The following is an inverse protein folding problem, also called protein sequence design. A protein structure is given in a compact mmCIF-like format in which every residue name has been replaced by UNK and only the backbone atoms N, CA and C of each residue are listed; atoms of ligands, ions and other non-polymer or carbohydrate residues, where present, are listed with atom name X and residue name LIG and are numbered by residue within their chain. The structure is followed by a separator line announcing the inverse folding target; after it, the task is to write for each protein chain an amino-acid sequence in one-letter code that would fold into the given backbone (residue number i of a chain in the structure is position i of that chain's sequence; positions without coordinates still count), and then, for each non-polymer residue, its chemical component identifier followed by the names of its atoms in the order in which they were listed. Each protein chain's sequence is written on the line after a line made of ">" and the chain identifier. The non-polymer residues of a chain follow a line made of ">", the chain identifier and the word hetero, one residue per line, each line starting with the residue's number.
data_IF_632695784494
#
_entry.id   IF_632695784494
#
_cell.length_a   1.000
_cell.length_b   1.000
_cell.length_c   1.000
_cell.angle_alpha   90.00
_cell.angle_beta   90.00
_cell.angle_gamma   90.00
#
_symmetry.space_group_name_H-M   'P 1'
#
loop_
_entity.id
_entity.type
_entity.pdbx_description
1 polymer ?
#
# COMPACT_ATOMS: atom_id res chain seq x y z
N UNK A 1 14.35 19.92 24.88
CA UNK A 1 15.72 19.95 24.76
C UNK A 1 16.83 19.51 26.40
N UNK A 2 15.90 20.20 27.49
CA UNK A 2 15.95 19.48 29.10
C UNK A 2 15.25 18.37 28.82
N UNK A 3 13.77 18.25 29.20
CA UNK A 3 13.35 17.17 28.93
C UNK A 3 13.07 15.87 27.90
N UNK A 4 13.52 15.63 26.99
CA UNK A 4 14.39 14.81 25.74
C UNK A 4 15.32 14.31 26.36
N UNK A 5 16.53 15.53 27.03
CA UNK A 5 17.48 14.50 27.60
C UNK A 5 17.34 13.44 28.72
N UNK A 6 16.34 13.80 29.84
CA UNK A 6 15.83 13.42 31.07
C UNK A 6 15.04 11.98 29.60
N UNK A 7 14.34 12.35 29.25
CA UNK A 7 13.66 11.05 28.51
C UNK A 7 14.50 9.61 27.98
N UNK A 8 15.80 10.21 26.92
CA UNK A 8 16.65 9.65 26.79
C UNK A 8 17.44 8.61 28.18
N UNK A 9 17.90 9.60 28.91
CA UNK A 9 18.14 8.84 30.21
C UNK A 9 17.58 7.68 31.12
N UNK A 10 16.21 7.85 31.41
CA UNK A 10 15.25 7.12 31.71
C UNK A 10 15.12 5.99 30.86
N UNK A 11 14.88 6.12 29.31
CA UNK A 11 14.40 4.77 28.74
C UNK A 11 16.07 3.69 29.15
N UNK A 12 17.43 4.86 28.93
CA UNK A 12 18.55 4.34 29.16
C UNK A 12 18.48 3.30 30.38
N UNK A 13 18.09 4.00 31.42
CA UNK A 13 18.21 3.26 32.44
C UNK A 13 17.32 2.46 32.56
N UNK A 14 16.00 2.31 32.06
CA UNK A 14 14.85 1.33 31.95
C UNK A 14 15.64 0.02 31.24
N UNK A 15 16.31 0.10 30.03
CA UNK A 15 16.88 -1.19 29.26
C UNK A 15 18.20 -1.68 29.93
N UNK A 16 18.59 -0.97 31.03
CA UNK A 16 20.26 -1.48 31.62
C UNK A 16 19.47 -2.13 33.19
N UNK A 17 18.38 -1.55 33.06
CA UNK A 17 17.51 -2.25 34.92
C UNK A 17 17.21 -3.61 34.66
N UNK A 18 16.13 -3.44 33.39
CA UNK A 18 15.10 -4.21 33.33
C UNK A 18 15.83 -5.55 32.27
N UNK A 19 15.22 -6.82 32.29
CA UNK A 19 15.23 -7.38 30.85
C UNK A 19 13.97 -7.76 30.53
N UNK A 20 14.07 -6.70 29.70
CA UNK A 20 13.03 -6.54 28.41
C UNK A 20 12.85 -7.17 27.34
N UNK A 21 13.89 -8.20 27.28
CA UNK A 21 14.11 -9.47 26.04
C UNK A 21 12.58 -10.41 26.73
N UNK A 22 12.99 -11.13 28.04
CA UNK A 22 12.01 -11.72 28.81
C UNK A 22 10.71 -11.31 28.81
N UNK A 23 10.61 -9.89 29.33
CA UNK A 23 9.06 -9.03 29.37
C UNK A 23 8.38 -9.54 27.70
N UNK A 24 9.34 -8.55 26.56
CA UNK A 24 9.00 -8.48 25.12
C UNK A 24 8.16 -10.21 24.71
N UNK A 25 9.13 -11.04 25.30
CA UNK A 25 8.76 -12.42 24.72
C UNK A 25 7.34 -12.67 25.34
N UNK A 26 7.24 -12.70 27.21
CA UNK A 26 5.61 -12.76 27.63
C UNK A 26 4.57 -11.69 26.93
N UNK A 27 4.92 -10.55 26.69
CA UNK A 27 4.31 -9.60 25.80
C UNK A 27 3.61 -10.40 24.55
N UNK A 28 4.47 -10.54 23.27
CA UNK A 28 3.91 -11.13 22.55
C UNK A 28 3.59 -12.53 22.50
N UNK A 29 3.95 -13.36 23.19
CA UNK A 29 3.01 -14.57 23.63
C UNK A 29 1.56 -14.49 23.74
N UNK A 30 1.36 -13.51 25.04
CA UNK A 30 -0.19 -12.97 25.24
C UNK A 30 -0.76 -12.08 24.05
N UNK A 31 -0.06 -11.92 23.06
CA UNK A 31 -1.10 -10.88 22.09
C UNK A 31 -1.13 -11.17 21.46
N UNK A 32 -0.15 -12.43 20.67
CA UNK A 32 -0.66 -13.22 19.48
C UNK A 32 -1.01 -14.42 19.38
N UNK A 33 -0.72 -15.28 20.85
CA UNK A 33 -1.73 -16.12 21.04
C UNK A 33 -3.11 -16.34 21.97
N UNK A 34 -4.30 -16.16 21.19
CA UNK A 34 -5.38 -15.98 21.87
C UNK A 34 -5.89 -17.06 23.00
N UNK A 35 -6.38 -16.76 24.16
CA UNK A 35 -6.36 -18.27 25.03
C UNK A 35 -6.89 -19.40 24.29
N UNK A 36 -6.69 -20.96 24.66
CA UNK A 36 -7.20 -21.84 23.76
C UNK A 36 -7.81 -22.45 24.64
N UNK A 37 -9.39 -22.95 24.48
CA UNK A 37 -10.30 -23.71 25.17
C UNK A 37 -9.70 -24.80 25.87
N UNK A 38 -8.68 -25.36 25.31
CA UNK A 38 -7.99 -26.48 25.86
C UNK A 38 -7.52 -25.98 27.05
N UNK A 39 -7.78 -26.63 28.51
CA UNK A 39 -7.38 -26.32 29.83
C UNK A 39 -6.03 -25.92 30.21
N UNK A 40 -5.23 -26.97 29.34
CA UNK A 40 -3.90 -27.26 30.09
C UNK A 40 -2.86 -26.05 28.96
N UNK A 41 -3.93 -25.37 27.86
CA UNK A 41 -3.25 -24.50 27.22
C UNK A 41 -3.86 -23.29 27.52
N UNK A 42 -4.79 -23.16 28.48
CA UNK A 42 -5.59 -21.93 28.87
C UNK A 42 -4.66 -21.60 30.58
N UNK A 43 -4.29 -22.24 31.22
CA UNK A 43 -3.24 -22.38 32.44
C UNK A 43 -1.93 -22.07 31.81
N UNK A 44 -1.32 -22.28 30.86
CA UNK A 44 0.12 -21.85 30.74
C UNK A 44 0.08 -20.25 30.04
N UNK A 45 -1.12 -20.13 29.34
CA UNK A 45 -1.57 -18.45 28.96
C UNK A 45 -1.75 -17.68 29.97
N UNK A 46 -2.61 -18.30 31.14
CA UNK A 46 -2.79 -17.63 32.47
C UNK A 46 -1.38 -17.44 33.05
N UNK A 47 -0.36 -18.14 33.14
CA UNK A 47 0.42 -18.13 34.05
C UNK A 47 1.57 -17.22 33.12
N UNK A 48 1.60 -16.97 31.88
CA UNK A 48 2.39 -16.22 30.97
C UNK A 48 1.88 -14.68 31.30
N UNK A 49 0.53 -14.88 31.30
CA UNK A 49 -0.29 -13.38 31.84
C UNK A 49 -0.22 -12.96 32.88
N UNK A 50 0.14 -13.60 34.04
CA UNK A 50 0.52 -13.24 35.36
C UNK A 50 1.91 -12.69 35.54
N UNK A 51 2.66 -13.74 34.80
CA UNK A 51 3.86 -13.23 34.81
C UNK A 51 4.74 -11.79 34.38
N UNK A 52 3.90 -11.43 33.13
CA UNK A 52 3.74 -10.30 32.29
C UNK A 52 3.82 -9.01 33.60
N UNK A 53 1.97 -9.27 34.19
CA UNK A 53 1.67 -8.11 34.97
C UNK A 53 2.76 -8.09 36.07
N UNK A 54 3.25 -9.45 36.76
CA UNK A 54 4.29 -8.78 37.89
C UNK A 54 5.29 -7.96 37.20
N UNK A 55 5.90 -8.42 36.37
CA UNK A 55 7.18 -7.84 35.58
C UNK A 55 6.75 -6.31 35.27
N UNK A 56 5.90 -5.91 34.86
CA UNK A 56 5.08 -4.58 33.99
C UNK A 56 5.12 -3.39 35.66
N UNK A 57 4.36 -4.42 36.38
CA UNK A 57 4.28 -4.04 37.90
C UNK A 57 5.67 -3.53 38.55
N UNK A 58 6.89 -4.51 38.48
CA UNK A 58 7.97 -4.46 38.94
C UNK A 58 8.47 -2.61 38.21
N UNK A 59 8.05 -2.60 37.37
CA UNK A 59 8.98 -1.71 36.04
C UNK A 59 7.69 -0.13 36.19
N UNK A 60 6.03 -0.03 36.93
CA UNK A 60 5.90 0.92 37.33
C UNK A 60 6.09 1.04 38.87
N UNK A 61 6.98 0.47 39.75
CA UNK A 61 7.20 0.85 41.09
C UNK A 61 8.57 1.48 40.49
N UNK A 62 9.33 0.79 39.84
CA UNK A 62 10.93 1.72 39.68
C UNK A 62 10.67 3.12 39.32
N UNK A 63 9.44 3.56 38.28
CA UNK A 63 9.47 4.62 37.43
C UNK A 63 8.08 5.82 38.10
N UNK A 64 8.20 6.10 39.13
CA UNK A 64 7.26 6.79 39.85
C UNK A 64 6.63 8.22 38.70
N UNK A 65 4.96 8.10 38.55
CA UNK A 65 4.64 9.04 37.67
C UNK A 65 4.36 8.44 36.40
N UNK A 66 5.28 7.84 35.38
CA UNK A 66 5.32 7.33 34.19
C UNK A 66 5.51 6.07 33.98
N UNK A 67 5.66 5.06 35.01
CA UNK A 67 6.07 4.03 35.25
C UNK A 67 5.48 2.61 34.59
N UNK A 68 3.91 2.99 33.95
CA UNK A 68 3.16 2.63 33.36
C UNK A 68 3.46 2.80 31.99
N UNK A 69 3.81 3.52 31.00
CA UNK A 69 4.33 4.27 30.20
C UNK A 69 5.43 3.14 29.79
N UNK A 70 6.33 3.83 30.49
CA UNK A 70 7.66 2.99 30.58
C UNK A 70 7.50 1.31 30.86
N UNK A 71 6.65 0.76 31.12
CA UNK A 71 6.03 -0.32 31.16
C UNK A 71 6.08 -1.24 29.83
N UNK A 72 4.87 -0.35 29.31
CA UNK A 72 4.03 -0.53 27.75
C UNK A 72 5.51 -0.35 26.62
N UNK A 73 6.51 0.48 26.98
CA UNK A 73 7.65 0.51 25.90
C UNK A 73 8.09 -0.54 26.10
N UNK A 74 8.80 -0.53 27.67
CA UNK A 74 9.69 -1.92 27.78
C UNK A 74 9.07 -3.08 27.31
N UNK A 75 7.37 -3.40 27.70
CA UNK A 75 6.95 -4.51 26.64
C UNK A 75 7.01 -4.96 25.24
N UNK A 76 6.67 -3.19 24.80
CA UNK A 76 6.45 -3.92 23.07
C UNK A 76 7.71 -3.68 22.29
N UNK A 77 9.02 -2.63 23.05
CA UNK A 77 9.73 -1.98 21.95
C UNK A 77 11.15 -2.77 22.07
N UNK A 78 11.75 -2.81 21.08
CA UNK A 78 13.06 -3.37 21.54
C UNK A 78 14.07 -1.69 21.78
N UNK A 79 15.42 -1.75 22.34
CA UNK A 79 15.90 -0.81 22.61
C UNK A 79 16.12 0.35 21.72
N UNK A 80 16.23 -0.02 20.37
CA UNK A 80 16.54 0.44 19.69
C UNK A 80 15.51 1.16 18.78
N UNK A 81 14.25 0.26 18.68
CA UNK A 81 12.94 0.92 18.48
C UNK A 81 12.55 2.16 19.49
N UNK A 82 12.52 2.30 20.13
CA UNK A 82 12.04 3.02 21.14
C UNK A 82 13.05 4.24 21.19
N UNK A 83 14.64 4.12 21.36
CA UNK A 83 15.16 5.06 20.70
C UNK A 83 14.47 5.85 19.65
N UNK A 84 14.85 5.21 18.43
CA UNK A 84 13.86 5.73 17.32
C UNK A 84 12.59 6.45 17.28
N UNK A 85 11.74 5.96 17.97
CA UNK A 85 10.48 6.66 17.84
C UNK A 85 10.67 7.77 19.01
N UNK A 86 11.79 7.95 20.09
CA UNK A 86 12.18 9.18 20.70
C UNK A 86 13.08 10.23 19.81
N UNK A 87 13.69 9.85 18.90
CA UNK A 87 13.96 10.31 17.96
C UNK A 87 12.88 11.43 16.96
N UNK A 88 12.10 10.41 16.80
CA UNK A 88 11.08 10.95 15.87
C UNK A 88 9.85 12.17 16.25
N UNK A 89 9.62 11.49 17.27
CA UNK A 89 9.00 12.56 18.38
C UNK A 89 9.49 13.91 18.21
N UNK A 90 10.79 13.61 19.00
CA UNK A 90 11.75 14.87 19.11
C UNK A 90 11.78 15.45 18.01
N UNK A 91 11.87 15.26 16.95
CA UNK A 91 11.77 15.41 15.61
C UNK A 91 10.40 16.31 15.01
N UNK A 92 9.52 15.82 15.01
CA UNK A 92 7.91 15.97 14.46
C UNK A 92 7.22 16.88 15.45
N UNK A 93 7.50 16.66 16.86
CA UNK A 93 6.34 17.09 17.91
C UNK A 93 4.80 16.63 17.99
N UNK A 94 5.02 15.45 16.92
CA UNK A 94 3.41 14.90 17.38
C UNK A 94 3.36 13.25 16.62
N UNK A 95 2.63 12.59 17.08
CA UNK A 95 2.68 10.91 16.63
C UNK A 95 1.83 11.43 15.33
N UNK A 96 2.03 9.76 14.68
CA UNK A 96 0.97 9.41 13.88
C UNK A 96 -0.42 9.14 13.85
N UNK A 97 -1.46 9.63 13.32
CA UNK A 97 -2.52 9.88 13.31
C UNK A 97 -3.56 9.00 12.40
N UNK A 98 -2.75 8.08 11.17
CA UNK A 98 -3.02 7.58 10.15
C UNK A 98 -2.26 6.98 9.52
N UNK A 99 -2.87 5.61 9.31
CA UNK A 99 -1.57 4.15 8.42
C UNK A 99 -1.87 4.43 7.08
N UNK A 100 -1.37 4.66 6.16
CA UNK A 100 -1.03 4.19 4.60
C UNK A 100 -0.31 3.28 4.29
N UNK A 101 -1.04 2.22 3.93
CA UNK A 101 -0.30 0.93 3.58
C UNK A 101 -0.36 0.44 2.60
N UNK A 102 0.63 0.21 1.68
CA UNK A 102 0.33 -0.76 0.69
C UNK A 102 0.58 -2.27 1.21
N UNK A 103 0.18 -2.80 0.63
CA UNK A 103 0.30 -4.69 0.70
C UNK A 103 0.84 -5.37 0.33
N UNK A 104 1.22 -5.69 -0.94
CA UNK A 104 1.94 -6.64 -1.59
C UNK A 104 3.40 -6.35 -1.75
N UNK A 105 4.55 -7.33 -1.11
CA UNK A 105 5.92 -6.86 -1.07
C UNK A 105 5.93 -5.76 -0.02
N UNK A 106 4.90 -4.97 0.50
CA UNK A 106 4.89 -4.42 1.32
C UNK A 106 4.66 -4.88 2.70
N UNK A 107 3.56 -5.05 3.26
CA UNK A 107 2.89 -6.04 4.26
C UNK A 107 3.35 -7.38 4.33
N UNK A 108 3.21 -8.34 3.30
CA UNK A 108 3.34 -9.37 2.71
C UNK A 108 4.40 -9.75 1.69
N UNK A 109 4.96 -10.85 1.55
CA UNK A 109 5.91 -10.49 0.10
C UNK A 109 5.83 -12.43 -0.19
N UNK A 110 5.91 -12.35 -1.70
CA UNK A 110 5.92 -13.94 -1.87
C UNK A 110 6.96 -14.97 -1.15
N UNK A 111 8.28 -14.36 -1.13
CA UNK A 111 9.04 -14.71 -1.22
C UNK A 111 8.96 -15.50 0.70
N UNK A 112 9.31 -14.51 1.65
CA UNK A 112 9.28 -14.78 3.17
C UNK A 112 7.85 -14.85 3.83
N UNK A 113 6.85 -14.49 3.36
CA UNK A 113 5.34 -14.45 4.29
C UNK A 113 4.73 -15.72 3.02
N UNK A 114 5.48 -16.71 2.17
CA UNK A 114 4.32 -16.80 1.34
C UNK A 114 2.84 -15.63 1.16
N UNK A 115 3.07 -15.19 0.68
CA UNK A 115 1.83 -13.93 0.32
C UNK A 115 0.67 -13.87 1.73
N UNK A 116 1.13 -14.22 3.09
CA UNK A 116 0.87 -14.05 3.81
C UNK A 116 1.34 -12.76 4.04
N UNK A 117 0.56 -11.81 5.30
CA UNK A 117 0.66 -11.20 6.28
C UNK A 117 0.92 -11.33 7.84
N UNK A 118 1.75 -11.57 7.87
CA UNK A 118 2.60 -11.94 9.64
C UNK A 118 1.70 -11.34 10.82
N UNK A 119 1.26 -12.33 11.76
CA UNK A 119 0.60 -12.51 12.30
C UNK A 119 0.99 -10.85 13.57
N UNK A 120 2.15 -10.71 13.70
CA UNK A 120 2.87 -9.72 14.39
C UNK A 120 1.83 -8.34 14.04
N UNK A 121 1.97 -8.15 12.40
CA UNK A 121 2.24 -7.37 11.71
C UNK A 121 0.05 -6.83 11.83
N UNK A 122 -0.57 -8.07 11.77
CA UNK A 122 -1.99 -7.86 12.03
C UNK A 122 -2.46 -7.90 13.37
N UNK A 123 -1.69 -8.02 14.18
CA UNK A 123 -1.96 -7.75 15.38
C UNK A 123 -2.06 -6.14 15.05
N UNK A 124 -0.88 -5.99 15.33
CA UNK A 124 -0.43 -4.06 15.39
C UNK A 124 -1.56 -3.46 14.69
N UNK A 125 -1.53 -3.91 13.65
CA UNK A 125 -2.54 -3.07 12.62
C UNK A 125 -3.98 -3.08 14.05
N UNK A 126 -4.56 -3.49 13.99
CA UNK A 126 -6.12 -4.45 15.44
C UNK A 126 -5.72 -3.25 16.44
N UNK A 127 -4.40 -3.06 17.18
CA UNK A 127 -3.85 -2.26 17.85
C UNK A 127 -4.26 -0.67 17.81
N UNK A 128 -3.62 -0.45 16.62
CA UNK A 128 -3.80 0.80 15.79
C UNK A 128 -5.52 1.24 15.96
N UNK A 129 -6.32 0.73 14.98
CA UNK A 129 -7.85 0.75 15.17
C UNK A 129 -8.43 0.73 16.66
N UNK A 130 -7.68 0.23 17.57
CA UNK A 130 -8.71 0.25 18.81
C UNK A 130 -7.69 1.10 19.36
N UNK A 131 -6.91 1.78 18.99
CA UNK A 131 -6.42 3.28 19.57
C UNK A 131 -7.04 4.29 18.41
N UNK A 132 -7.83 4.07 17.96
CA UNK A 132 -8.66 5.06 17.10
C UNK A 132 -8.05 5.37 15.92
N UNK A 133 -6.79 4.90 15.35
CA UNK A 133 -6.18 5.47 14.34
C UNK A 133 -6.38 4.90 12.69
N UNK A 134 -7.12 5.71 12.14
CA UNK A 134 -7.95 4.93 10.39
C UNK A 134 -6.41 4.58 10.27
N UNK A 135 -6.83 3.39 9.01
CA UNK A 135 -6.00 2.64 8.19
C UNK A 135 -6.67 2.53 6.46
N UNK A 136 -5.97 3.17 5.74
CA UNK A 136 -5.73 3.17 4.26
C UNK A 136 -4.84 2.13 3.33
N UNK A 137 -5.54 1.17 3.37
CA UNK A 137 -4.64 0.24 2.27
C UNK A 137 -4.84 0.97 0.87
N UNK A 138 -3.88 1.05 0.70
CA UNK A 138 -3.31 1.40 -1.17
C UNK A 138 -2.38 0.67 -1.90
N UNK A 139 -3.50 0.20 -2.84
CA UNK A 139 -3.22 -1.24 -3.98
C UNK A 139 -3.31 -0.62 -5.21
N UNK A 140 -2.14 -1.35 -6.45
CA UNK A 140 -3.27 -1.72 -7.37
C UNK A 140 -4.31 -3.16 -8.00
N UNK A 141 -4.55 -3.58 -6.74
CA UNK A 141 -5.64 -4.59 -6.41
C UNK A 141 -6.78 -3.94 -6.35
N UNK A 142 -7.70 -4.74 -7.55
CA UNK A 142 -9.40 -4.72 -7.21
C UNK A 142 -10.01 -5.00 -5.86
N UNK A 143 -10.84 -3.80 -5.44
CA UNK A 143 -11.78 -3.96 -4.32
C UNK A 143 -12.36 -4.86 -3.85
N UNK A 144 -12.52 -5.86 -4.24
CA UNK A 144 -13.32 -6.97 -3.92
C UNK A 144 -11.79 -7.64 -3.39
N UNK A 145 -10.58 -7.96 -4.21
CA UNK A 145 -9.80 -9.16 -3.88
C UNK A 145 -9.28 -8.31 -2.54
N UNK A 146 -9.06 -7.11 -2.39
CA UNK A 146 -8.41 -6.49 -1.21
C UNK A 146 -9.32 -6.57 0.11
N UNK A 147 -10.98 -6.20 0.02
CA UNK A 147 -11.59 -6.10 0.92
C UNK A 147 -11.73 -7.75 1.47
N UNK A 148 -11.68 -8.65 0.33
CA UNK A 148 -11.68 -10.07 0.92
C UNK A 148 -10.24 -10.59 1.83
N UNK A 149 -9.02 -10.62 1.23
CA UNK A 149 -8.66 -10.94 2.50
C UNK A 149 -7.54 -9.56 2.97
N UNK A 150 -8.40 -8.58 3.36
CA UNK A 150 -8.35 -8.08 4.64
C UNK A 150 -9.74 -8.55 5.80
N UNK A 151 -10.53 -9.10 5.24
CA UNK A 151 -11.57 -9.79 6.06
C UNK A 151 -11.11 -11.06 6.38
N UNK A 152 -9.95 -11.75 5.66
CA UNK A 152 -9.63 -12.53 6.63
C UNK A 152 -8.49 -12.40 7.32
N UNK A 153 -7.90 -11.20 7.18
CA UNK A 153 -6.47 -11.12 8.09
C UNK A 153 -6.95 -10.43 9.20
N UNK A 154 -8.07 -9.01 9.09
CA UNK A 154 -8.17 -8.20 10.22
C UNK A 154 -9.86 -8.33 11.00
N UNK A 155 -10.75 -9.23 10.13
CA UNK A 155 -11.50 -9.64 10.66
C UNK A 155 -12.86 -8.56 9.96
N UNK A 156 -14.29 -9.24 9.63
CA UNK A 156 -15.19 -8.17 9.17
C UNK A 156 -15.62 -6.36 9.95
N UNK A 157 -15.33 -6.68 11.51
CA UNK A 157 -15.33 -5.95 12.18
C UNK A 157 -14.98 -4.75 11.98
N UNK A 158 -13.35 -4.76 11.71
CA UNK A 158 -12.68 -3.57 11.59
C UNK A 158 -12.64 -3.20 10.31
N UNK A 159 -12.62 -4.51 9.32
CA UNK A 159 -12.92 -3.74 7.39
C UNK A 159 -14.06 -2.92 7.40
N UNK A 160 -15.12 -3.08 8.19
CA UNK A 160 -16.17 -2.46 8.54
C UNK A 160 -16.52 -1.38 9.47
N UNK A 161 -15.57 -0.86 9.94
CA UNK A 161 -15.63 0.00 11.26
C UNK A 161 -15.88 1.80 10.48
N UNK A 162 -15.83 1.79 9.22
CA UNK A 162 -15.60 3.27 9.26
C UNK A 162 -14.70 3.98 9.38
N UNK A 163 -13.41 3.31 9.91
CA UNK A 163 -12.23 4.05 10.27
C UNK A 163 -11.05 3.16 9.44
N UNK A 164 -11.53 2.21 8.23
CA UNK A 164 -10.64 1.57 7.57
C UNK A 164 -10.93 2.07 6.15
N UNK A 165 -10.23 2.78 5.20
CA UNK A 165 -10.21 3.31 4.01
C UNK A 165 -9.64 2.18 2.80
N UNK A 166 -10.18 1.68 1.60
CA UNK A 166 -9.08 1.15 0.16
C UNK A 166 -9.16 1.88 -0.47
N UNK A 167 -7.86 2.41 -1.09
CA UNK A 167 -7.68 2.81 -2.46
C UNK A 167 -7.30 1.88 -3.22
N UNK A 168 -8.19 1.04 -4.14
CA UNK A 168 -7.61 0.45 -5.09
C UNK A 168 -7.63 0.73 -6.24
N UNK A 169 -7.02 -0.34 -7.38
CA UNK A 169 -6.71 -0.52 -8.78
C UNK A 169 -5.71 1.25 -8.97
N UNK A 170 -4.86 1.29 -7.91
CA UNK A 170 -3.78 2.54 -7.81
C UNK A 170 -4.34 4.05 -7.96
N UNK A 171 -5.74 4.01 -7.58
CA UNK A 171 -6.26 4.88 -7.14
C UNK A 171 -7.84 5.61 -8.09
N UNK A 172 -8.39 4.36 -8.65
CA UNK A 172 -9.24 4.52 -9.60
C UNK A 172 -10.47 4.99 -8.76
N UNK A 173 -10.24 4.46 -7.34
CA UNK A 173 -11.79 4.57 -6.81
C UNK A 173 -11.17 4.26 -4.73
N UNK A 174 -12.13 4.88 -3.62
CA UNK A 174 -11.87 4.89 -2.59
C UNK A 174 -13.24 4.34 -2.15
N UNK A 175 -12.80 3.02 -1.31
CA UNK A 175 -13.97 2.57 -0.44
C UNK A 175 -13.87 2.84 1.37
N UNK A 176 -14.84 3.02 1.66
CA UNK A 176 -14.72 3.41 3.19
C UNK A 176 -16.00 3.03 3.51
N UNK A 177 -16.40 1.74 4.36
CA UNK A 177 -17.77 1.64 4.81
C UNK A 177 -18.14 2.78 5.90
N UNK A 178 -19.77 2.47 5.86
CA UNK A 178 -20.38 3.08 7.01
C UNK A 178 -20.32 4.81 6.67
N UNK A 179 -20.11 5.22 5.44
CA UNK A 179 -20.00 6.61 4.80
C UNK A 179 -21.00 7.28 4.14
N UNK A 180 -22.01 6.31 4.15
CA UNK A 180 -23.66 7.02 3.66
C UNK A 180 -23.06 6.67 2.14
N UNK A 181 -23.51 8.13 1.32
CA UNK A 181 -23.18 8.28 0.15
C UNK A 181 -21.80 8.08 -0.99
N UNK A 182 -20.74 8.56 0.19
CA UNK A 182 -19.44 8.66 0.64
C UNK A 182 -18.98 7.38 0.20
N UNK A 183 -19.58 6.02 0.90
CA UNK A 183 -18.89 4.72 1.13
C UNK A 183 -18.20 4.46 -0.53
N UNK A 184 -18.11 4.78 -1.42
CA UNK A 184 -17.90 4.82 -2.68
C UNK A 184 -17.51 5.39 -3.32
N UNK A 185 -16.45 5.85 -3.37
CA UNK A 185 -16.13 7.09 -4.35
C UNK A 185 -15.32 6.54 -5.53
N UNK A 186 -15.60 6.93 -6.80
CA UNK A 186 -15.16 6.61 -7.89
C UNK A 186 -14.47 7.86 -8.47
N UNK A 187 -13.05 8.00 -8.96
CA UNK A 187 -12.03 8.86 -8.73
C UNK A 187 -11.99 8.85 -10.80
N UNK A 188 -12.29 7.76 -11.07
CA UNK A 188 -12.12 7.42 -12.74
C UNK A 188 -13.39 8.48 -13.43
N UNK A 189 -14.60 8.95 -12.50
CA UNK A 189 -15.76 9.97 -12.98
C UNK A 189 -15.49 11.09 -12.84
N UNK A 190 -14.12 11.70 -12.49
CA UNK A 190 -13.77 13.34 -12.80
C UNK A 190 -12.69 13.34 -13.60
N UNK A 191 -12.72 12.34 -14.31
CA UNK A 191 -11.71 12.43 -15.58
C UNK A 191 -12.81 12.80 -16.81
N UNK A 192 -12.01 13.67 -17.74
CA UNK A 192 -12.64 13.85 -19.10
C UNK A 192 -13.56 12.56 -19.57
N UNK A 193 -14.80 13.54 -19.96
CA UNK A 193 -15.54 11.90 -20.75
C UNK A 193 -15.04 11.50 -22.11
N UNK A 194 -13.96 11.73 -22.68
CA UNK A 194 -13.29 11.73 -24.03
C UNK A 194 -12.25 10.05 -23.54
N UNK A 195 -11.82 10.53 -21.96
CA UNK A 195 -10.70 9.47 -21.30
C UNK A 195 -11.64 8.27 -21.06
N UNK A 196 -12.63 8.76 -20.36
CA UNK A 196 -13.76 7.67 -20.01
C UNK A 196 -14.50 6.58 -20.97
N UNK A 197 -14.59 7.19 -21.99
CA UNK A 197 -15.24 6.85 -23.05
C UNK A 197 -14.61 5.87 -24.39
N UNK A 198 -12.72 6.19 -24.15
CA UNK A 198 -11.82 5.32 -24.61
C UNK A 198 -12.03 3.90 -23.70
N UNK A 199 -12.35 4.31 -22.28
CA UNK A 199 -12.29 2.99 -21.41
C UNK A 199 -13.02 1.60 -21.65
N UNK A 200 -14.01 2.55 -21.95
CA UNK A 200 -15.83 1.82 -22.28
C UNK A 200 -15.45 1.03 -23.30
N UNK A 201 -15.12 2.37 -24.37
CA UNK A 201 -14.92 1.57 -26.03
C UNK A 201 -13.97 0.27 -26.12
N UNK A 202 -13.16 0.27 -24.88
CA UNK A 202 -11.93 -0.66 -25.28
C UNK A 202 -12.45 -2.14 -24.74
N UNK A 203 -12.87 -1.81 -23.25
CA UNK A 203 -13.78 -2.84 -22.49
C UNK A 203 -15.10 -3.73 -23.22
N UNK A 204 -15.85 -2.89 -24.10
CA UNK A 204 -16.48 -3.61 -24.86
C UNK A 204 -16.29 -4.17 -25.65
N UNK A 205 -14.88 -3.56 -26.74
CA UNK A 205 -14.27 -4.20 -27.71
C UNK A 205 -13.46 -5.84 -27.60
N UNK A 206 -12.96 -5.41 -26.26
CA UNK A 206 -11.24 -6.21 -26.30
C UNK A 206 -11.48 -7.80 -26.33
N UNK A 207 -12.73 -8.22 -25.71
CA UNK A 207 -12.99 -9.29 -26.00
C UNK A 207 -14.03 -9.77 -27.22
N UNK A 208 -14.79 -9.00 -27.37
CA UNK A 208 -15.36 -9.28 -28.58
C UNK A 208 -15.34 -9.52 -30.02
N UNK A 209 -13.83 -8.62 -30.27
CA UNK A 209 -13.50 -8.43 -31.27
C UNK A 209 -12.31 -8.87 -31.73
N UNK A 210 -11.78 -9.34 -30.55
CA UNK A 210 -10.31 -9.84 -30.26
C UNK A 210 -9.98 -11.34 -31.35
N UNK A 211 -8.65 -11.00 -31.81
CA UNK A 211 -8.34 -12.54 -32.57
C UNK A 211 -8.63 -13.58 -31.89
N UNK A 212 -8.86 -15.23 -32.43
CA UNK A 212 -8.74 -16.13 -31.75
C UNK A 212 -7.48 -16.33 -30.96
N UNK A 213 -6.48 -16.06 -30.85
CA UNK A 213 -5.25 -15.65 -30.03
C UNK A 213 -5.33 -15.32 -28.82
N UNK A 214 -6.29 -14.37 -28.80
CA UNK A 214 -6.29 -13.33 -27.65
C UNK A 214 -7.84 -13.90 -27.15
N UNK A 215 -8.82 -13.77 -27.61
CA UNK A 215 -10.39 -13.69 -27.12
C UNK A 215 -10.89 -15.76 -26.41
N UNK A 216 -9.78 -16.45 -27.08
CA UNK A 216 -10.22 -17.87 -26.40
C UNK A 216 -9.03 -18.39 -25.31
N UNK A 217 -7.90 -17.37 -25.43
CA UNK A 217 -6.88 -17.67 -24.74
C UNK A 217 -6.31 -16.21 -23.57
N UNK A 218 -7.55 -15.23 -23.09
CA UNK A 218 -7.32 -14.85 -22.05
C UNK A 218 -9.07 -14.18 -21.59
N UNK A 219 -8.67 -13.82 -20.14
CA UNK A 219 -9.96 -13.43 -19.79
C UNK A 219 -9.71 -11.97 -19.53
N UNK A 220 -10.81 -11.08 -18.72
CA UNK A 220 -10.56 -9.54 -18.51
C UNK A 220 -10.88 -9.65 -17.26
N UNK A 221 -10.00 -9.28 -16.19
CA UNK A 221 -9.74 -9.33 -14.62
C UNK A 221 -11.04 -8.10 -14.23
N UNK A 222 -11.45 -8.25 -13.19
CA UNK A 222 -12.62 -7.76 -13.07
C UNK A 222 -12.33 -6.67 -12.10
N UNK A 223 -11.80 -5.97 -12.89
CA UNK A 223 -11.60 -4.28 -12.38
C UNK A 223 -12.57 -3.68 -12.51
N UNK A 224 -12.93 -2.31 -12.30
CA UNK A 224 -13.93 -1.44 -12.29
C UNK A 224 -13.41 -0.30 -13.43
N UNK A 225 -12.37 0.27 -13.51
CA UNK A 225 -11.87 1.06 -14.92
C UNK A 225 -11.02 0.69 -15.73
N UNK A 226 -9.63 0.43 -15.18
CA UNK A 226 -8.83 -0.14 -16.34
C UNK A 226 -8.95 -1.76 -16.96
N UNK A 227 -8.55 -1.27 -17.45
CA UNK A 227 -9.10 -2.70 -18.69
C UNK A 227 -7.73 -3.59 -18.68
N UNK A 228 -7.73 -4.79 -17.85
CA UNK A 228 -6.61 -5.84 -18.02
C UNK A 228 -7.15 -7.07 -18.13
N UNK A 229 -6.03 -7.50 -19.18
CA UNK A 229 -6.26 -9.26 -20.09
C UNK A 229 -5.10 -9.28 -19.26
N UNK A 230 -6.30 -11.15 -18.56
CA UNK A 230 -4.85 -11.93 -18.24
C UNK A 230 -5.43 -13.33 -19.07
N UNK A 231 -3.95 -14.42 -18.53
CA UNK A 231 -3.87 -15.34 -19.56
C UNK A 231 -4.60 -16.13 -19.03
N UNK A 232 -5.39 -17.09 -19.87
CA UNK A 232 -5.79 -18.42 -19.38
C UNK A 232 -4.56 -19.74 -19.08
N UNK A 233 -3.77 -19.10 -18.72
CA UNK A 233 -2.23 -19.91 -18.23
C UNK A 233 -1.66 -19.80 -17.12
N UNK A 234 -0.63 -20.43 -16.47
CA UNK A 234 0.05 -20.48 -15.73
C UNK A 234 0.92 -19.45 -15.46
N UNK A 235 0.46 -18.59 -14.31
CA UNK A 235 1.00 -17.18 -14.96
C UNK A 235 2.96 -17.84 -14.16
N UNK A 236 3.75 -16.68 -15.72
CA UNK A 236 5.01 -16.88 -16.05
C UNK A 236 5.47 -18.34 -16.55
N UNK A 237 4.73 -18.81 -17.35
CA UNK A 237 4.40 -20.17 -18.20
C UNK A 237 5.21 -19.45 -19.47
N UNK A 238 5.91 -20.44 -20.42
CA UNK A 238 6.26 -19.83 -21.57
C UNK A 238 4.61 -19.53 -22.77
N UNK A 239 3.81 -20.22 -22.25
CA UNK A 239 2.51 -19.91 -23.22
C UNK A 239 1.49 -18.85 -22.38
N UNK A 240 1.59 -17.97 -20.99
CA UNK A 240 1.45 -17.43 -20.70
C UNK A 240 2.08 -15.99 -21.27
N UNK A 241 3.21 -15.97 -21.65
CA UNK A 241 3.77 -15.01 -21.73
C UNK A 241 3.73 -15.37 -23.67
N UNK A 242 3.79 -16.00 -23.98
CA UNK A 242 2.81 -15.93 -25.59
C UNK A 242 1.41 -15.40 -25.93
N UNK A 243 0.58 -15.83 -24.93
CA UNK A 243 -0.51 -15.05 -24.76
C UNK A 243 -1.01 -13.57 -24.40
N UNK A 244 0.31 -13.07 -23.27
CA UNK A 244 -0.16 -11.55 -22.88
C UNK A 244 1.17 -11.00 -24.10
N UNK A 245 2.33 -11.33 -25.03
CA UNK A 245 2.55 -11.19 -25.77
C UNK A 245 1.57 -10.49 -26.92
N UNK A 246 0.78 -11.47 -27.24
CA UNK A 246 -0.60 -11.64 -28.56
C UNK A 246 -1.35 -10.44 -27.79
N UNK A 247 -1.69 -9.95 -26.80
CA UNK A 247 -2.59 -9.47 -26.15
C UNK A 247 -2.06 -7.95 -26.16
N UNK A 248 -0.75 -7.93 -25.67
CA UNK A 248 -0.59 -6.54 -25.97
C UNK A 248 -0.61 -5.70 -27.34
N UNK A 249 0.05 -6.27 -27.89
CA UNK A 249 0.10 -6.35 -29.88
C UNK A 249 -1.36 -5.69 -29.96
N UNK A 250 -2.49 -6.43 -29.80
CA UNK A 250 -3.95 -6.28 -30.28
C UNK A 250 -4.20 -5.14 -29.42
N UNK A 251 -3.85 -5.07 -27.79
CA UNK A 251 -4.43 -4.12 -27.28
C UNK A 251 -3.97 -2.52 -27.71
N UNK A 252 -2.44 -2.54 -27.88
CA UNK A 252 -1.80 -1.45 -28.63
C UNK A 252 -3.20 -1.20 -29.57
N UNK A 253 -3.22 -1.78 -30.94
CA UNK A 253 -4.22 -1.02 -31.70
C UNK A 253 -5.28 -0.71 -31.51
N UNK A 254 -5.86 -1.43 -30.43
CA UNK A 254 -7.36 -1.46 -30.21
C UNK A 254 -7.52 0.24 -29.34
N UNK A 255 -6.69 0.19 -28.31
CA UNK A 255 -6.71 1.97 -27.97
C UNK A 255 -6.04 3.01 -28.90
N UNK A 256 -5.48 2.69 -29.67
CA UNK A 256 -5.45 3.58 -31.22
C UNK A 256 -6.82 3.56 -31.47
N UNK A 257 -7.39 3.02 -32.18
CA UNK A 257 -8.91 2.38 -32.74
C UNK A 257 -10.24 3.75 -31.49
N UNK A 258 -9.96 3.05 -30.10
CA UNK A 258 -10.88 3.94 -29.42
C UNK A 258 -10.82 5.23 -29.13
N UNK A 259 -9.23 6.02 -28.97
CA UNK A 259 -8.69 7.36 -28.81
C UNK A 259 -9.14 8.19 -30.32
N UNK A 260 -9.27 7.61 -31.26
CA UNK A 260 -9.64 7.98 -32.49
C UNK A 260 -11.49 8.01 -33.14
N UNK A 261 -11.87 7.48 -32.34
CA UNK A 261 -13.66 7.13 -32.22
C UNK A 261 -14.27 8.23 -31.45
N UNK A 262 -13.17 8.80 -30.53
CA UNK A 262 -13.40 9.88 -29.10
C UNK A 262 -13.20 11.17 -29.85
N UNK A 263 -12.37 11.96 -30.61
CA UNK A 263 -11.94 12.77 -31.48
C UNK A 263 -12.31 12.91 -32.16
N UNK A 264 -13.00 14.48 -32.77
CA UNK A 264 -13.53 15.11 -33.67
C UNK A 264 -12.45 15.22 -34.83
N UNK A 265 -11.66 14.42 -35.38
CA UNK A 265 -10.63 14.16 -36.43
C UNK A 265 -10.46 13.29 -37.32
N UNK A 266 -10.30 13.10 -38.57
CA UNK A 266 -9.93 12.36 -39.13
C UNK A 266 -8.17 11.44 -39.02
N UNK A 267 -7.99 9.84 -38.52
CA UNK A 267 -7.01 9.95 -38.13
C UNK A 267 -6.51 8.46 -38.97
N UNK A 268 -5.69 8.87 -39.79
CA UNK A 268 -5.34 8.11 -41.04
C UNK A 268 -4.70 6.48 -40.49
N UNK A 269 -4.22 6.26 -39.02
CA UNK A 269 -3.53 4.91 -39.04
C UNK A 269 -3.46 5.37 -37.48
N UNK A 270 -4.76 5.26 -36.46
CA UNK A 270 -4.51 5.45 -35.18
C UNK A 270 -3.76 3.82 -34.31
N UNK A 271 -3.73 2.82 -34.98
CA UNK A 271 -3.24 1.95 -34.47
C UNK A 271 -1.48 2.53 -34.65
N UNK A 272 -0.99 2.62 -35.69
CA UNK A 272 0.38 2.87 -35.92
C UNK A 272 0.66 3.56 -34.81
N UNK A 273 0.19 5.28 -34.58
CA UNK A 273 0.44 6.29 -33.93
C UNK A 273 0.69 5.47 -32.19
N UNK A 274 -0.56 5.16 -31.85
CA UNK A 274 -0.36 4.20 -30.33
C UNK A 274 0.88 2.70 -30.42
N UNK A 275 1.05 2.33 -31.54
CA UNK A 275 2.44 1.39 -31.10
C UNK A 275 3.16 2.41 -31.17
N UNK A 276 3.70 3.49 -32.16
CA UNK A 276 4.84 4.72 -32.14
C UNK A 276 4.99 5.20 -30.30
N UNK A 277 4.00 5.02 -30.12
CA UNK A 277 3.68 5.62 -28.42
C UNK A 277 4.12 5.20 -27.30
N UNK A 278 3.63 3.98 -27.80
CA UNK A 278 4.17 2.41 -26.36
C UNK A 278 5.10 2.16 -26.54
N UNK A 279 5.99 1.97 -27.55
CA UNK A 279 7.21 1.58 -27.52
C UNK A 279 8.17 2.76 -27.30
N UNK A 280 7.48 3.54 -26.55
CA UNK A 280 8.70 4.46 -25.79
C UNK A 280 8.94 3.30 -23.80
N UNK A 281 8.28 2.54 -23.81
CA UNK A 281 8.53 1.58 -23.22
C UNK A 281 9.46 0.63 -24.21
N UNK A 282 10.77 -0.30 -23.11
CA UNK A 282 11.48 -0.61 -23.87
C UNK A 282 10.86 -2.27 -23.95
N UNK A 283 10.16 -2.69 -22.74
CA UNK A 283 9.63 -4.20 -22.93
C UNK A 283 8.39 -3.95 -24.25
N UNK A 284 7.76 -3.55 -24.42
CA UNK A 284 6.86 -2.84 -25.50
C UNK A 284 7.22 -3.07 -26.67
N UNK A 285 8.21 -2.11 -26.85
CA UNK A 285 8.88 -2.28 -27.48
C UNK A 285 9.65 -3.99 -28.20
N UNK A 286 9.75 -4.00 -27.64
CA UNK A 286 10.41 -5.66 -27.87
C UNK A 286 9.66 -6.60 -28.09
N UNK A 287 8.29 -6.54 -27.64
CA UNK A 287 7.07 -7.38 -27.63
C UNK A 287 6.42 -7.04 -29.28
N UNK A 288 6.56 -5.75 -29.64
CA UNK A 288 5.60 -5.23 -31.26
C UNK A 288 6.82 -5.46 -32.01
N UNK A 289 8.47 -5.43 -31.72
CA UNK A 289 9.19 -5.70 -32.79
C UNK A 289 9.44 -7.70 -33.17
N UNK A 290 8.86 -8.89 -32.05
CA UNK A 290 8.97 -9.77 -32.04
C UNK A 290 7.56 -9.98 -32.67
N UNK A 291 6.83 -9.44 -33.03
CA UNK A 291 5.42 -9.52 -33.39
C UNK A 291 5.69 -8.92 -35.13
N UNK A 292 6.81 -8.39 -35.32
CA UNK A 292 6.69 -7.81 -36.62
C UNK A 292 5.89 -6.71 -36.95
N UNK A 293 5.52 -5.98 -35.72
CA UNK A 293 4.88 -4.78 -35.75
C UNK A 293 5.70 -3.37 -36.18
N UNK A 294 5.57 -2.56 -37.06
CA UNK A 294 6.12 -1.40 -37.41
C UNK A 294 5.84 -0.29 -36.28
N UNK A 295 6.72 0.54 -35.67
CA UNK A 295 6.43 1.73 -34.46
C UNK A 295 7.04 2.78 -34.77
N UNK A 296 7.41 3.04 -36.69
CA UNK A 296 8.16 3.79 -37.18
C UNK A 296 7.53 5.23 -37.61
N UNK A 297 5.79 5.26 -36.71
CA UNK A 297 5.29 6.03 -37.33
C UNK A 297 5.38 7.76 -36.19
N UNK A 298 5.47 8.81 -36.74
CA UNK A 298 5.58 9.75 -36.30
C UNK A 298 4.64 10.42 -35.33
N UNK A 299 4.52 10.15 -34.63
CA UNK A 299 3.13 10.86 -33.51
C UNK A 299 2.88 12.45 -33.69
N UNK A 300 3.82 13.23 -33.86
CA UNK A 300 3.82 14.30 -34.52
C UNK A 300 2.33 14.47 -35.60
N UNK A 301 2.32 13.78 -36.11
CA UNK A 301 1.51 13.81 -37.76
C UNK A 301 0.12 13.54 -36.77
N UNK A 302 -0.21 13.00 -36.09
CA UNK A 302 -1.35 12.80 -35.47
C UNK A 302 -1.86 14.02 -35.46
N UNK A 303 -3.27 14.43 -35.02
CA UNK A 303 -4.75 15.08 -34.75
C UNK A 303 -4.14 15.48 -32.98
N UNK A 304 -3.98 16.79 -32.86
CA UNK A 304 -3.85 17.23 -31.27
C UNK A 304 -4.41 16.43 -30.63
N UNK A 305 -5.67 16.88 -30.50
CA UNK A 305 -6.59 15.71 -29.71
C UNK A 305 -6.82 14.04 -29.79
N UNK A 306 -6.15 13.71 -30.74
CA UNK A 306 -5.79 12.33 -30.83
C UNK A 306 -4.35 11.99 -29.47
N UNK A 307 -3.70 12.98 -29.82
CA UNK A 307 -2.23 13.41 -29.40
C UNK A 307 -2.80 13.47 -27.59
N UNK A 308 -3.39 14.51 -27.14
CA UNK A 308 -4.38 14.64 -25.90
C UNK A 308 -4.32 13.44 -25.22
N UNK A 309 -5.18 12.73 -25.77
CA UNK A 309 -5.42 12.02 -24.92
C UNK A 309 -5.04 10.39 -24.92
N UNK A 310 -4.22 9.99 -25.78
CA UNK A 310 -2.64 9.37 -25.74
C UNK A 310 -1.77 9.55 -24.57
N UNK A 311 -1.63 10.93 -24.56
CA UNK A 311 -0.51 11.26 -23.43
C UNK A 311 -1.38 10.92 -21.99
N UNK A 312 -2.57 10.33 -21.52
CA UNK A 312 -3.25 10.30 -20.42
C UNK A 312 -3.12 8.92 -20.01
N UNK A 313 -3.51 8.13 -21.11
CA UNK A 313 -3.03 6.95 -20.92
C UNK A 313 -2.19 6.15 -20.86
N UNK A 314 -2.16 5.06 -20.10
CA UNK A 314 -0.71 3.92 -20.70
C UNK A 314 -1.47 2.60 -20.73
N UNK A 315 0.16 1.56 -21.30
CA UNK A 315 -0.32 -0.02 -21.47
C UNK A 315 0.61 -0.28 -20.46
N UNK A 316 0.17 -0.97 -19.20
CA UNK A 316 0.99 -1.65 -18.61
C UNK A 316 1.38 -3.17 -19.00
N UNK A 317 2.72 -3.41 -19.31
CA UNK A 317 3.04 -5.17 -19.49
C UNK A 317 3.48 -5.94 -18.57
N UNK A 318 2.94 -6.34 -17.82
CA UNK A 318 3.65 -7.71 -17.13
C UNK A 318 4.03 -9.24 -17.54
N UNK A 319 5.03 -9.19 -18.24
CA UNK A 319 5.53 -10.60 -18.78
C UNK A 319 4.86 -11.74 -18.33
N UNK A 320 4.25 -12.57 -19.02
CA UNK A 320 3.57 -14.08 -18.37
C UNK A 320 2.35 -13.72 -17.03
N UNK A 321 1.94 -12.24 -17.44
CA UNK A 321 0.99 -12.00 -16.17
C UNK A 321 -0.30 -11.21 -16.52
N UNK A 322 0.05 -9.85 -17.34
CA UNK A 322 -1.24 -9.11 -17.66
C UNK A 322 -0.56 -8.31 -18.97
N UNK A 323 -1.55 -7.80 -19.86
CA UNK A 323 -1.70 -6.20 -20.32
C UNK A 323 -2.99 -5.69 -19.53
N UNK A 324 -2.85 -4.54 -19.37
CA UNK A 324 -3.15 -3.31 -18.65
C UNK A 324 -3.75 -2.40 -19.62
N UNK A 325 -4.19 -1.58 -20.14
CA UNK A 325 -4.97 -0.19 -20.02
C UNK A 325 -5.27 -0.08 -18.42
N UNK A 326 -3.98 1.23 -18.58
CA UNK A 326 -4.16 2.40 -17.48
C UNK A 326 -4.57 3.88 -17.40
N UNK A 327 -5.00 4.84 -16.85
CA UNK A 327 -5.26 6.16 -16.67
C UNK A 327 -3.97 6.81 -16.56
N UNK A 328 -3.08 7.77 -17.01
CA UNK A 328 -2.36 8.51 -16.08
C UNK A 328 -2.43 9.66 -14.97
N UNK A 329 -3.84 10.30 -15.26
CA UNK A 329 -4.54 10.84 -14.18
C UNK A 329 -5.08 10.34 -12.81
N UNK A 330 -4.77 9.33 -12.44
CA UNK A 330 -5.25 8.27 -11.80
C UNK A 330 -3.76 8.12 -10.86
N UNK A 331 -3.85 8.04 -9.90
CA UNK A 331 -2.53 8.06 -9.14
C UNK A 331 -2.87 7.70 -7.31
N UNK A 332 -2.21 7.05 -7.16
CA UNK A 332 -2.46 6.69 -5.64
C UNK A 332 -2.38 8.01 -4.34
N UNK A 333 -1.62 9.25 -4.51
CA UNK A 333 -1.69 9.83 -3.72
C UNK A 333 -3.47 10.86 -4.13
N UNK A 334 -3.87 11.08 -4.87
CA UNK A 334 -5.08 11.51 -5.03
C UNK A 334 -6.10 10.45 -4.32
N UNK A 335 -6.21 9.28 -4.58
CA UNK A 335 -6.81 8.43 -3.93
C UNK A 335 -6.93 8.78 -2.49
N UNK A 336 -5.41 8.92 -1.46
CA UNK A 336 -5.08 8.57 -0.61
C UNK A 336 -5.65 10.11 0.16
N UNK A 337 -5.64 11.09 -0.52
CA UNK A 337 -6.14 12.54 -0.17
C UNK A 337 -8.03 12.24 -0.31
N UNK A 338 -8.42 11.85 -1.14
CA UNK A 338 -9.75 11.46 -1.12
C UNK A 338 -9.94 10.58 0.48
N UNK A 339 -9.36 9.34 0.35
CA UNK A 339 -9.66 8.49 2.11
C UNK A 339 -9.05 9.48 3.10
N UNK A 340 -8.87 10.42 3.37
CA UNK A 340 -8.62 11.50 4.36
C UNK A 340 -9.84 12.10 4.45
N UNK A 341 -10.40 12.67 2.95
CA UNK A 341 -11.38 13.81 3.01
C UNK A 341 -12.43 13.08 3.37
N UNK A 342 -13.22 11.56 3.29
CA UNK A 342 -14.12 10.92 3.98
C UNK A 342 -14.10 10.28 5.63
N UNK A 343 -12.68 10.28 5.81
CA UNK A 343 -12.80 9.80 6.92
C UNK A 343 -12.24 10.62 7.81
N UNK A 344 -12.69 11.86 7.50
CA UNK A 344 -12.77 13.21 8.24
C UNK A 344 -11.06 13.48 9.27
N UNK A 345 -9.86 13.69 8.03
CA UNK A 345 -9.05 14.00 8.77
C UNK A 345 -8.17 14.45 8.11
N UNK A 346 -8.54 16.05 8.82
CA UNK A 346 -8.20 17.43 8.17
C UNK A 346 -6.59 17.55 7.82
N UNK A 347 -5.89 17.34 9.18
CA UNK A 347 -4.52 17.63 9.52
C UNK A 347 -3.78 16.24 9.63
N UNK A 348 -3.23 15.51 8.31
CA UNK A 348 -2.83 14.34 8.50
C UNK A 348 -1.59 13.96 8.91
N UNK A 349 -0.98 13.10 9.69
CA UNK A 349 0.37 13.02 10.00
C UNK A 349 0.64 11.47 10.00
N UNK A 350 1.21 10.83 8.91
CA UNK A 350 0.59 9.77 8.39
C UNK A 350 2.39 8.88 8.27
N UNK A 351 1.90 7.51 9.05
CA UNK A 351 2.92 6.70 8.41
C UNK A 351 2.33 6.00 6.88
N UNK A 352 3.29 6.27 5.79
CA UNK A 352 3.52 5.82 4.73
C UNK A 352 4.35 4.40 4.22
N UNK A 353 3.77 3.40 4.12
CA UNK A 353 4.60 2.04 4.10
C UNK A 353 4.32 1.91 2.68
N UNK A 354 5.51 1.41 1.39
CA UNK A 354 5.12 0.55 0.67
C UNK A 354 6.91 0.17 -0.22
N UNK A 355 6.73 -0.18 -1.43
CA UNK A 355 7.95 -0.55 -2.19
C UNK A 355 8.05 -0.22 -3.69
N UNK A 356 6.80 0.03 -4.07
CA UNK A 356 6.93 0.99 -5.41
C UNK A 356 7.47 2.04 -6.45
N UNK A 357 7.00 2.25 -7.58
CA UNK A 357 7.33 3.62 -7.71
C UNK A 357 6.06 4.31 -7.62
N UNK A 358 4.96 3.81 -7.32
CA UNK A 358 3.44 4.43 -7.16
C UNK A 358 3.32 4.93 -5.87
N UNK A 359 3.65 3.96 -4.65
CA UNK A 359 3.78 4.40 -3.20
C UNK A 359 5.01 5.54 -3.15
N UNK A 360 5.57 5.62 -3.44
CA UNK A 360 7.13 6.68 -3.86
C UNK A 360 6.56 8.21 -3.84
N UNK A 361 5.48 8.15 -4.47
CA UNK A 361 4.21 9.25 -5.31
C UNK A 361 3.97 9.81 -3.65
N UNK A 362 3.07 8.42 -3.04
CA UNK A 362 2.44 9.18 -1.42
C UNK A 362 3.52 9.25 -0.89
N UNK A 363 4.73 9.08 -0.73
CA UNK A 363 6.10 9.58 0.20
C UNK A 363 5.89 10.60 -0.42
N UNK A 364 6.64 11.18 -1.25
CA UNK A 364 6.70 12.25 -1.82
C UNK A 364 5.64 13.59 -0.89
N UNK A 365 4.30 13.26 -1.70
CA UNK A 365 3.64 14.33 -1.50
C UNK A 365 3.29 14.44 0.49
N UNK A 366 3.26 13.02 1.38
CA UNK A 366 2.94 13.52 2.58
C UNK A 366 4.54 14.20 3.29
N UNK A 367 5.42 13.82 2.44
CA UNK A 367 7.02 14.77 2.62
C UNK A 367 6.64 16.37 2.33
N UNK A 368 6.30 16.74 1.50
CA UNK A 368 5.71 17.92 0.57
C UNK A 368 5.05 18.73 1.28
N UNK A 369 4.09 18.28 1.98
CA UNK A 369 2.77 18.34 2.77
C UNK A 369 3.59 18.42 3.78
N UNK A 370 4.56 18.10 4.82
CA UNK A 370 4.79 18.15 6.18
C UNK A 370 3.81 17.23 7.14
N UNK A 371 2.93 16.12 6.16
CA UNK A 371 1.69 15.49 6.40
C UNK A 371 2.08 13.92 6.70
N UNK A 372 3.61 13.56 7.55
CA UNK A 372 4.15 12.45 7.72
C UNK A 372 4.77 11.77 7.20
N UNK A 373 5.80 10.08 7.83
CA UNK A 373 6.79 9.73 7.45
C UNK A 373 6.84 8.42 6.44
N UNK A 374 7.57 8.21 6.12
CA UNK A 374 7.62 7.07 4.95
C UNK A 374 8.24 5.87 5.41
N UNK A 375 8.21 4.67 5.42
CA UNK A 375 9.24 3.72 6.04
C UNK A 375 9.20 2.58 4.27
N UNK A 376 9.53 2.06 4.43
CA UNK A 376 10.08 0.44 3.24
C UNK A 376 10.96 -0.83 3.34
N UNK A 377 10.55 -1.80 2.85
CA UNK A 377 10.89 -2.98 2.14
C UNK A 377 12.05 -2.95 2.00
N UNK A 378 13.79 -3.33 2.64
CA UNK A 378 14.81 -3.43 2.28
C UNK A 378 15.43 -3.99 0.30
N UNK A 379 14.14 -4.59 0.14
CA UNK A 379 13.77 -4.91 -1.00
C UNK A 379 13.11 -4.25 -2.36
N UNK A 380 12.44 -2.71 -1.63
CA UNK A 380 12.29 -1.86 -2.56
C UNK A 380 12.91 -1.09 -3.47
N UNK A 381 12.31 -0.87 -4.67
CA UNK A 381 13.28 -0.03 -5.35
C UNK A 381 14.17 0.51 -4.79
N UNK A 382 15.54 0.92 -5.65
CA UNK A 382 15.87 2.47 -5.47
C UNK A 382 15.87 3.77 -5.30
N UNK A 383 15.22 4.10 -6.12
CA UNK A 383 14.25 5.58 -5.96
C UNK A 383 13.51 5.82 -4.53
N UNK A 384 13.01 4.24 -4.03
CA UNK A 384 12.48 4.52 -2.42
C UNK A 384 13.37 4.21 -1.09
N UNK A 385 14.28 3.55 -1.63
CA UNK A 385 15.36 3.10 -0.63
C UNK A 385 15.90 4.15 -0.43
N UNK A 386 16.07 5.12 -1.29
CA UNK A 386 16.97 6.61 -1.32
C UNK A 386 16.21 7.58 -0.66
N UNK A 387 14.72 7.17 -1.15
CA UNK A 387 13.48 7.99 -0.77
C UNK A 387 13.82 8.06 0.58
N UNK A 388 13.36 6.94 1.85
CA UNK A 388 12.84 6.74 2.94
C UNK A 388 14.52 7.06 3.94
N UNK A 389 15.77 6.17 3.31
CA UNK A 389 17.29 6.96 3.92
C UNK A 389 17.58 7.71 4.06
N UNK A 390 17.08 8.89 3.62
CA UNK A 390 17.61 10.14 3.28
C UNK A 390 16.98 11.04 4.16
N UNK A 391 15.93 10.38 5.15
CA UNK A 391 15.04 11.32 6.09
C UNK A 391 14.58 10.30 7.48
N UNK A 392 14.57 9.33 7.56
CA UNK A 392 13.65 8.95 8.95
C UNK A 392 14.74 7.45 9.19
N UNK A 393 15.22 6.70 8.20
CA UNK A 393 15.87 5.81 8.24
C UNK A 393 15.27 4.46 8.29
N UNK A 394 13.72 4.78 8.07
CA UNK A 394 12.56 3.50 8.65
C UNK A 394 12.82 1.89 7.14
N UNK A 395 13.88 1.52 6.73
CA UNK A 395 13.96 0.37 6.32
C UNK A 395 14.24 -0.65 6.97
N UNK A 396 12.81 -2.11 6.45
CA UNK A 396 12.91 -2.53 7.23
C UNK A 396 12.98 -4.21 6.08
N UNK A 397 12.94 -5.46 6.87
CA UNK A 397 13.20 -7.12 6.36
C UNK A 397 12.08 -7.25 5.95
N UNK A 398 12.12 -8.02 4.78
CA UNK A 398 10.34 -8.43 3.79
C UNK A 398 10.00 -9.27 4.70
N UNK A 399 8.28 -9.32 5.46
CA UNK A 399 7.87 -9.85 6.41
C UNK A 399 8.18 -9.24 7.41
N UNK A 400 8.99 -8.20 7.73
CA UNK A 400 8.80 -6.98 9.27
C UNK A 400 8.37 -6.15 9.62
N UNK A 401 7.20 -6.31 8.65
CA UNK A 401 6.56 -4.81 8.62
C UNK A 401 6.06 -4.16 10.40
N UNK A 402 6.30 -5.01 11.02
CA UNK A 402 5.89 -5.13 12.68
C UNK A 402 6.69 -4.35 13.22
N UNK A 403 8.26 -4.07 12.53
CA UNK A 403 9.20 -3.53 13.58
C UNK A 403 9.05 -2.03 12.91
N UNK A 404 8.37 -1.41 12.13
CA UNK A 404 8.35 -0.42 11.84
C UNK A 404 7.23 -0.26 12.48
N UNK A 405 5.96 -0.57 12.42
CA UNK A 405 4.23 -0.41 13.37
C UNK A 405 5.12 -0.29 14.94
N UNK A 406 5.82 -1.44 15.74
CA UNK A 406 5.90 -0.89 16.92
C UNK A 406 6.86 0.46 17.32
N UNK A 407 7.47 0.68 16.37
CA UNK A 407 8.20 2.29 16.47
C UNK A 407 7.56 2.87 16.37
N UNK A 408 6.15 2.84 15.65
CA UNK A 408 5.64 4.52 15.21
C UNK A 408 4.39 3.87 16.59
N UNK A 409 4.23 2.88 16.81
CA UNK A 409 3.03 2.66 18.56
C UNK A 409 4.09 3.32 19.09
N UNK A 410 5.15 3.08 19.64
CA UNK A 410 6.64 3.95 20.85
C UNK A 410 6.24 5.34 20.33
N UNK A 411 6.28 5.79 18.86
CA UNK A 411 5.87 7.47 19.32
C UNK A 411 4.54 7.81 20.06
N UNK A 412 3.58 7.20 20.13
CA UNK A 412 2.61 7.81 21.05
C UNK A 412 2.89 7.52 22.28
N UNK A 413 3.28 6.36 22.68
CA UNK A 413 4.38 6.33 24.03
C UNK A 413 4.62 7.26 24.85
N UNK A 414 5.50 7.68 23.86
CA UNK A 414 6.68 8.62 24.23
C UNK A 414 5.72 10.08 24.29
N UNK A 415 4.76 10.44 23.38
CA UNK A 415 3.92 11.17 23.96
C UNK A 415 3.38 11.61 24.89
N UNK A 416 2.82 10.36 25.35
CA UNK A 416 2.28 10.39 26.71
C UNK A 416 3.28 10.40 27.93
N UNK A 417 4.42 10.07 27.67
CA UNK A 417 5.65 10.35 28.45
C UNK A 417 5.74 11.98 29.10
N UNK A 418 5.64 12.25 27.69
CA UNK A 418 5.83 14.17 27.44
C UNK A 418 4.40 14.28 28.49
N UNK A 419 3.39 14.48 28.09
CA UNK A 419 2.12 14.72 28.47
C UNK A 419 2.12 14.55 29.97
N UNK A 420 2.62 13.31 30.73
CA UNK A 420 2.76 12.68 32.57
C UNK A 420 3.81 13.62 33.22
N UNK A 421 4.66 14.38 32.38
CA UNK A 421 6.02 14.52 32.34
C UNK A 421 5.64 16.51 32.99
N UNK A 422 4.25 16.65 32.30
CA UNK A 422 4.04 18.47 32.92
C UNK A 422 3.27 18.24 34.07
#
# INVERSE_FOLDING_TARGET
>A
MDIDMEQYDQLYRLYKSVDTTTLRGYQEFVDLFPPLSSTVALEQWETASDRLDALKSDITDEFPGTGETYAEIAARLTRDEAFTALDLYSKYDRSVNVLVLDVDETLRSAGDTDNEIPRDTLYLLTQFHEAGVPIVVCTGQTLENVKGFMIQGLGNDLVSSGQMSIVYESGNGVFTPKHGEETKRLLYERLDDAVVDVFETVRRRVLSEAPDAVGKRCHLQGNEFNVTLKPNAEVGSDNAVEIIDESLRYLCGLVGDAIAAQVDAEVADPAAYARAYFSRDPEILDVLQAGGLSTDADIDDAPEAFRDILERVDLGYYEGDAAELVSLELDKSAGVEEAFDVLGIDDPFALVMGDSKSDLRVMRWVDENDAGIAAAPAHSSPDVLDHVSSRDDLVYEAGDASTVLRTIYGISLVEQLDEQGE
#
